data_IF_551660466180
#
_entry.id   IF_551660466180
#
_cell.length_a   1.000
_cell.length_b   1.000
_cell.length_c   1.000
_cell.angle_alpha   90.00
_cell.angle_beta   90.00
_cell.angle_gamma   90.00
#
_symmetry.space_group_name_H-M   'P 1'
#
loop_
_entity.id
_entity.type
_entity.pdbx_description
1 polymer ?
#
# COMPACT_ATOMS: atom_id res chain seq x y z
N UNK A 1 -6.98 -30.23 -40.41
CA UNK A 1 -7.64 -28.66 -40.16
C UNK A 1 -9.07 -28.81 -39.81
N UNK A 2 -9.83 -30.07 -39.07
CA UNK A 2 -11.27 -29.90 -38.44
C UNK A 2 -11.19 -30.46 -37.35
N UNK A 3 -9.30 -30.99 -36.58
CA UNK A 3 -9.40 -31.24 -35.45
C UNK A 3 -10.07 -30.22 -34.39
N UNK A 4 -9.62 -28.91 -34.21
CA UNK A 4 -10.30 -27.75 -33.85
C UNK A 4 -11.55 -27.67 -33.53
N UNK A 5 -12.82 -28.03 -34.64
CA UNK A 5 -13.95 -28.08 -34.49
C UNK A 5 -14.64 -28.75 -33.61
N UNK A 6 -13.72 -30.27 -32.81
CA UNK A 6 -14.41 -30.62 -31.55
C UNK A 6 -14.57 -29.62 -30.57
N UNK A 7 -12.92 -29.10 -30.51
CA UNK A 7 -12.93 -27.53 -28.90
C UNK A 7 -14.13 -26.41 -29.60
N UNK A 8 -14.34 -26.18 -30.44
CA UNK A 8 -15.34 -25.12 -30.89
C UNK A 8 -16.30 -25.66 -30.14
N UNK A 9 -17.34 -26.70 -31.00
CA UNK A 9 -18.71 -27.73 -30.44
C UNK A 9 -18.63 -27.51 -28.97
N UNK A 10 -17.42 -27.80 -28.13
CA UNK A 10 -17.27 -28.00 -26.77
C UNK A 10 -17.35 -26.82 -25.97
N UNK A 11 -16.68 -25.96 -26.53
CA UNK A 11 -16.65 -24.24 -26.06
C UNK A 11 -18.37 -23.65 -25.94
N UNK A 12 -18.86 -24.12 -27.10
CA UNK A 12 -19.86 -23.21 -27.12
C UNK A 12 -21.29 -23.99 -26.58
N UNK A 13 -21.12 -25.22 -25.74
CA UNK A 13 -22.09 -25.62 -25.34
C UNK A 13 -22.21 -25.46 -23.64
N UNK A 14 -20.47 -25.03 -23.07
CA UNK A 14 -20.15 -24.47 -22.20
C UNK A 14 -20.76 -22.94 -21.64
N UNK A 15 -20.88 -23.02 -20.34
CA UNK A 15 -21.33 -20.93 -19.57
C UNK A 15 -19.82 -20.50 -20.34
N UNK A 16 -19.56 -19.28 -20.56
CA UNK A 16 -18.45 -18.62 -20.47
C UNK A 16 -18.16 -18.57 -19.24
N UNK A 17 -16.66 -18.48 -19.28
CA UNK A 17 -15.73 -18.23 -17.99
C UNK A 17 -15.84 -16.96 -17.57
N UNK A 18 -16.40 -15.97 -18.08
CA UNK A 18 -16.09 -14.67 -17.83
C UNK A 18 -17.28 -14.07 -16.63
N UNK A 19 -16.88 -13.23 -15.79
CA UNK A 19 -17.55 -12.85 -14.89
C UNK A 19 -18.50 -11.40 -14.93
N UNK A 20 -19.43 -11.06 -14.68
CA UNK A 20 -20.14 -9.78 -14.94
C UNK A 20 -19.17 -8.27 -14.31
N UNK A 21 -18.45 -7.79 -14.30
CA UNK A 21 -17.92 -6.97 -13.93
C UNK A 21 -18.29 -5.44 -14.22
N UNK A 22 -19.49 -4.80 -13.15
CA UNK A 22 -19.14 -4.09 -12.12
C UNK A 22 -20.03 -4.96 -10.76
N UNK A 23 -21.00 -6.25 -11.53
CA UNK A 23 -21.95 -6.80 -10.94
C UNK A 23 -21.39 -7.75 -10.16
N UNK A 24 -20.77 -9.11 -10.50
CA UNK A 24 -20.36 -9.91 -10.02
C UNK A 24 -18.66 -9.28 -9.79
N UNK A 25 -18.11 -9.28 -8.95
CA UNK A 25 -16.71 -8.97 -8.46
C UNK A 25 -16.19 -10.60 -8.39
N UNK A 26 -15.10 -10.64 -8.13
CA UNK A 26 -14.20 -11.65 -7.94
C UNK A 26 -13.40 -11.33 -6.40
N UNK A 27 -13.85 -12.00 -5.18
CA UNK A 27 -13.07 -11.64 -4.10
C UNK A 27 -11.71 -11.90 -3.96
N UNK A 28 -11.11 -10.52 -3.58
CA UNK A 28 -9.76 -10.85 -3.82
C UNK A 28 -8.74 -12.18 -2.83
N UNK A 29 -7.54 -12.33 -3.32
CA UNK A 29 -7.02 -13.70 -3.09
C UNK A 29 -6.61 -13.02 -1.29
N UNK A 30 -6.25 -14.14 -0.77
CA UNK A 30 -5.90 -13.54 1.04
C UNK A 30 -4.04 -13.24 1.24
N UNK A 31 -3.55 -13.54 0.18
CA UNK A 31 -1.96 -12.01 -0.14
C UNK A 31 -2.32 -11.50 -1.33
N UNK A 32 -3.46 -11.15 -1.75
CA UNK A 32 -3.46 -10.36 -2.70
C UNK A 32 -3.05 -9.02 -1.89
N UNK A 33 -2.19 -8.26 -2.99
CA UNK A 33 -1.72 -6.64 -2.81
C UNK A 33 -2.28 -5.62 -3.25
N UNK A 34 -2.92 -5.21 -2.79
CA UNK A 34 -4.26 -3.93 -3.57
C UNK A 34 -2.95 -2.68 -3.25
N UNK A 35 -3.47 -2.52 -1.57
CA UNK A 35 -2.68 -0.93 -1.60
C UNK A 35 -2.15 -0.57 -0.13
N UNK A 36 -1.45 0.22 0.20
CA UNK A 36 -0.41 -0.19 1.22
C UNK A 36 -1.95 1.39 2.26
N UNK A 37 -1.62 1.14 4.07
CA UNK A 37 -2.13 1.95 4.98
C UNK A 37 -1.78 1.89 5.77
N UNK A 38 -1.25 3.34 6.85
CA UNK A 38 -0.77 3.79 7.67
C UNK A 38 -1.46 3.87 8.59
N UNK A 39 -1.69 3.36 9.88
CA UNK A 39 -1.97 3.10 11.45
C UNK A 39 -1.21 4.23 12.05
N UNK A 40 -1.48 5.23 11.65
CA UNK A 40 -0.51 6.40 12.69
C UNK A 40 -0.20 6.68 13.85
N UNK A 41 -1.12 6.25 14.56
CA UNK A 41 -1.34 5.99 16.04
C UNK A 41 -0.24 4.82 15.96
N UNK A 42 -0.16 3.66 15.64
CA UNK A 42 0.99 2.81 15.72
C UNK A 42 2.73 3.20 15.49
N UNK A 43 2.50 4.21 14.06
CA UNK A 43 3.42 4.18 13.60
C UNK A 43 4.59 5.53 14.65
N UNK A 44 5.51 5.14 15.00
CA UNK A 44 6.82 5.83 15.65
C UNK A 44 7.30 6.78 14.73
N UNK A 45 7.43 7.07 13.13
CA UNK A 45 7.99 7.90 12.58
C UNK A 45 9.42 7.62 12.28
N UNK A 46 9.75 6.29 12.53
CA UNK A 46 11.02 5.88 12.14
C UNK A 46 12.35 6.19 11.03
N UNK A 47 11.01 6.23 9.80
CA UNK A 47 11.91 6.12 8.34
C UNK A 47 12.35 4.94 7.79
N UNK A 48 11.99 3.75 8.28
CA UNK A 48 12.66 2.57 7.66
C UNK A 48 11.60 1.85 6.17
N UNK A 49 10.63 2.99 6.49
CA UNK A 49 9.60 2.42 5.45
C UNK A 49 9.98 3.08 4.02
N UNK A 50 10.55 4.96 4.46
CA UNK A 50 11.28 5.32 3.12
C UNK A 50 12.16 4.85 3.16
N UNK A 51 13.19 4.60 3.62
CA UNK A 51 14.68 4.24 3.23
C UNK A 51 14.27 3.19 2.44
N UNK A 52 13.38 1.64 2.34
CA UNK A 52 13.11 0.31 1.96
C UNK A 52 12.16 0.83 0.57
N UNK A 53 11.69 1.51 0.44
CA UNK A 53 10.97 2.20 -0.90
C UNK A 53 11.91 2.11 -2.07
N UNK A 54 11.84 0.71 -3.06
CA UNK A 54 12.16 1.36 -4.27
C UNK A 54 11.81 1.87 -4.94
N UNK A 55 10.25 3.15 -5.10
CA UNK A 55 10.47 3.62 -5.80
C UNK A 55 10.29 5.35 -4.97
N UNK A 56 11.22 4.78 -3.86
CA UNK A 56 11.19 6.59 -3.21
C UNK A 56 9.49 7.00 -2.40
N UNK A 57 8.01 6.59 -2.71
CA UNK A 57 6.91 7.03 -3.08
C UNK A 57 6.64 7.56 -1.19
N UNK A 58 7.72 7.40 -0.47
CA UNK A 58 7.06 7.14 1.00
C UNK A 58 8.02 8.52 1.61
N UNK A 59 7.75 9.51 2.09
CA UNK A 59 8.35 10.82 3.06
C UNK A 59 7.75 10.86 4.83
N UNK A 60 9.16 10.77 5.14
CA UNK A 60 9.00 10.23 6.76
C UNK A 60 9.39 11.69 7.70
N UNK A 61 8.72 12.78 8.18
CA UNK A 61 9.37 13.95 9.06
C UNK A 61 9.10 13.81 10.24
N UNK A 62 9.92 13.11 11.00
CA UNK A 62 10.36 12.95 12.52
C UNK A 62 9.63 14.13 13.58
N UNK A 63 10.05 15.50 12.97
CA UNK A 63 10.98 16.59 13.68
C UNK A 63 8.79 17.54 13.65
N UNK A 64 8.41 17.18 12.44
CA UNK A 64 6.81 18.07 11.52
C UNK A 64 6.01 17.35 12.29
N UNK A 65 6.23 15.66 12.68
CA UNK A 65 5.43 14.57 13.01
C UNK A 65 4.80 14.19 11.44
N UNK A 66 4.96 14.40 10.44
CA UNK A 66 4.70 14.04 9.13
C UNK A 66 5.00 12.37 8.57
N UNK A 67 3.78 11.86 7.86
CA UNK A 67 4.12 10.95 7.08
C UNK A 67 3.37 11.02 5.97
N UNK A 68 4.29 11.34 4.74
CA UNK A 68 3.72 11.24 3.51
C UNK A 68 3.90 9.59 2.43
N UNK A 69 2.48 10.16 1.80
CA UNK A 69 2.74 8.94 0.76
C UNK A 69 2.48 9.24 -0.50
N UNK A 70 2.88 9.15 -1.73
CA UNK A 70 2.47 9.27 -2.84
C UNK A 70 2.19 7.93 -3.92
N UNK A 71 0.92 7.79 -3.84
CA UNK A 71 0.00 6.35 -4.38
C UNK A 71 0.54 6.28 -6.01
N UNK A 72 0.47 6.78 -6.85
CA UNK A 72 1.10 6.84 -8.12
C UNK A 72 2.29 6.35 -8.39
N UNK A 73 3.10 6.71 -7.69
CA UNK A 73 4.74 5.82 -7.89
C UNK A 73 5.00 5.16 -6.63
N UNK A 74 4.07 3.98 -6.30
CA UNK A 74 3.92 3.21 -5.17
C UNK A 74 3.98 1.87 -6.64
N UNK A 75 4.62 0.88 -6.25
CA UNK A 75 4.74 -0.54 -7.39
C UNK A 75 4.13 -1.75 -6.53
N UNK A 76 3.95 -1.31 -5.44
CA UNK A 76 2.80 -2.21 -4.25
C UNK A 76 3.46 -3.48 -3.99
N UNK A 77 4.71 -2.98 -3.60
CA UNK A 77 6.06 -4.65 -3.58
C UNK A 77 5.86 -5.11 -2.20
N UNK A 78 5.32 -4.25 -1.12
CA UNK A 78 5.44 -4.59 0.40
C UNK A 78 5.97 -4.68 1.24
N UNK A 79 7.31 -4.44 0.39
CA UNK A 79 8.80 -4.32 1.45
C UNK A 79 8.61 -3.68 2.61
N UNK A 80 7.98 -2.58 2.67
CA UNK A 80 7.52 -1.06 3.76
C UNK A 80 6.55 -1.89 4.94
N UNK A 81 5.81 -2.81 4.75
CA UNK A 81 4.83 -3.31 5.29
C UNK A 81 5.63 -4.49 6.29
N UNK A 82 6.72 -5.53 5.49
CA UNK A 82 7.47 -6.45 6.02
C UNK A 82 8.37 -5.66 7.10
N UNK A 83 8.98 -4.37 6.74
CA UNK A 83 10.04 -4.03 6.98
C UNK A 83 9.43 -2.98 8.17
N UNK A 84 8.51 -2.97 8.23
CA UNK A 84 7.60 -1.73 9.78
C UNK A 84 7.80 -2.78 10.96
N UNK A 85 8.82 -1.97 12.14
CA UNK A 85 8.71 -2.28 13.18
C UNK A 85 7.73 -2.63 13.96
N UNK A 86 7.06 -1.59 14.37
CA UNK A 86 5.38 -1.25 14.46
C UNK A 86 4.60 -2.03 14.57
N UNK A 87 4.73 -2.73 13.09
CA UNK A 87 3.44 -3.34 12.12
C UNK A 87 2.44 -2.51 12.06
N UNK A 88 2.40 -0.72 11.76
CA UNK A 88 1.74 0.22 11.59
C UNK A 88 0.90 0.50 10.18
N UNK A 89 1.79 -0.26 9.04
CA UNK A 89 1.78 -0.50 8.05
C UNK A 89 1.19 -1.61 7.63
N UNK A 90 0.32 -1.77 6.77
CA UNK A 90 -1.02 -2.98 6.48
C UNK A 90 -0.79 -2.47 4.78
N UNK A 91 -0.98 -4.40 4.10
CA UNK A 91 -1.23 -4.38 2.92
C UNK A 91 -2.79 -4.38 2.99
N UNK A 92 -3.57 -3.32 2.28
CA UNK A 92 -5.62 -3.65 1.91
C UNK A 92 -5.26 -4.47 0.33
N UNK A 93 -6.22 -5.29 0.82
CA UNK A 93 -6.69 -6.51 -0.75
C UNK A 93 -7.33 -5.38 -1.42
N UNK A 94 -7.97 -4.35 -1.17
CA UNK A 94 -8.95 -4.17 -2.52
C UNK A 94 -8.20 -3.00 -3.07
N UNK A 95 -7.98 -2.50 -4.65
CA UNK A 95 -7.23 -1.64 -5.41
C UNK A 95 -7.72 -0.48 -4.47
N UNK A 96 -7.13 0.84 -4.79
CA UNK A 96 -6.92 2.54 -4.65
C UNK A 96 -8.72 2.59 -4.92
N UNK A 97 -9.59 3.55 -4.80
CA UNK A 97 -10.60 4.15 -5.72
C UNK A 97 -10.02 4.78 -6.76
N UNK A 98 -10.38 4.72 -7.76
CA UNK A 98 -10.00 5.62 -9.20
C UNK A 98 -9.87 6.87 -8.93
N UNK A 99 -9.13 7.96 -9.22
CA UNK A 99 -9.18 9.11 -9.08
C UNK A 99 -8.85 9.64 -10.42
N UNK A 100 -8.79 10.83 -10.42
CA UNK A 100 -9.09 11.44 -12.21
C UNK A 100 -7.61 12.60 -11.74
N UNK A 101 -6.97 12.66 -10.47
CA UNK A 101 -5.47 13.45 -10.15
C UNK A 101 -4.76 12.76 -9.33
N UNK A 102 -3.79 13.17 -9.97
CA UNK A 102 -2.62 12.38 -8.62
C UNK A 102 -2.94 13.51 -7.67
N UNK A 103 -2.69 12.72 -6.40
CA UNK A 103 -2.78 12.99 -5.07
C UNK A 103 -1.61 12.39 -3.92
N UNK A 104 -1.80 13.24 -2.79
CA UNK A 104 -0.77 12.65 -2.06
C UNK A 104 -1.24 12.49 -0.93
N UNK A 105 -0.92 11.36 0.01
CA UNK A 105 -1.21 11.03 1.17
C UNK A 105 -0.73 11.49 2.35
N UNK A 106 -1.27 12.61 3.52
CA UNK A 106 -0.02 13.17 4.35
C UNK A 106 -1.10 12.78 5.83
N UNK A 107 -0.41 12.47 6.49
CA UNK A 107 -0.78 12.20 8.19
C UNK A 107 0.34 12.52 8.61
N UNK A 108 -0.39 13.10 9.86
CA UNK A 108 0.01 13.82 10.70
C UNK A 108 0.35 13.00 12.51
N UNK A 109 1.24 12.94 13.31
CA UNK A 109 0.99 12.38 14.21
C UNK A 109 1.96 13.42 15.45
N UNK A 110 1.17 13.97 16.48
CA UNK A 110 1.78 14.85 17.70
C UNK A 110 2.77 13.97 17.66
N UNK A 111 4.18 14.75 17.70
CA UNK A 111 5.50 14.46 18.37
C UNK A 111 5.44 14.89 19.74
N UNK A 112 5.16 13.64 20.92
CA UNK A 112 5.94 13.84 22.36
C UNK A 112 7.65 14.51 21.80
N UNK A 113 7.65 15.79 21.72
CA UNK A 113 9.16 15.77 22.22
C UNK A 113 9.80 15.26 23.79
N UNK A 114 10.83 14.36 23.02
CA UNK A 114 11.21 14.33 24.02
C UNK A 114 12.40 15.25 25.11
N UNK A 115 12.58 14.71 26.21
CA UNK A 115 13.03 15.76 27.48
C UNK A 115 14.13 16.51 26.67
N UNK A 116 13.97 18.14 26.49
CA UNK A 116 15.13 18.92 26.59
C UNK A 116 16.50 18.19 26.85
N UNK A 117 17.24 17.60 26.12
CA UNK A 117 18.46 16.98 26.91
C UNK A 117 19.14 18.68 27.09
N UNK A 118 18.82 19.42 28.39
CA UNK A 118 19.24 20.95 28.68
C UNK A 118 20.99 20.20 28.45
N UNK A 119 22.03 20.84 27.67
CA UNK A 119 22.95 21.30 27.64
C UNK A 119 23.54 20.94 28.74
N UNK A 120 24.43 20.36 29.41
CA UNK A 120 25.02 20.38 30.46
C UNK A 120 26.25 21.48 30.15
N UNK A 121 26.09 22.68 30.41
CA UNK A 121 26.85 23.51 30.87
C UNK A 121 27.90 23.12 31.72
N UNK A 122 29.16 23.59 31.53
CA UNK A 122 30.66 22.77 32.16
C UNK A 122 31.33 21.24 31.81
N UNK A 123 32.58 21.91 30.82
CA UNK A 123 33.89 22.27 31.71
C UNK A 123 34.90 22.51 31.04
#
# INVERSE_FOLDING_TARGET
>A
MLDMLKNVVSNLTHKPVTRKYPFEKREPFEKARGHIENDIDKCILCGICQRVCPSNCIQVNRKEGTWAFQPFECIICGVCVESCPTKSLTMAKEYRPISNEKYEIVQKKEVQNPPNKDKKEGA
#
